data_IF_645813873530
#
_entry.id   IF_645813873530
#
_cell.length_a   1.000
_cell.length_b   1.000
_cell.length_c   1.000
_cell.angle_alpha   90.00
_cell.angle_beta   90.00
_cell.angle_gamma   90.00
#
_symmetry.space_group_name_H-M   'P 1'
#
loop_
_entity.id
_entity.type
_entity.pdbx_description
1 polymer ?
#
# COMPACT_ATOMS: atom_id res chain seq x y z
N UNK A 1 75.28 30.34 -52.30
CA UNK A 1 75.77 29.42 -51.44
C UNK A 1 74.72 27.98 -50.95
N UNK A 2 75.30 26.86 -51.86
CA UNK A 2 75.07 25.32 -51.44
C UNK A 2 73.16 25.21 -51.62
N UNK A 3 73.25 24.12 -53.02
CA UNK A 3 73.00 22.53 -52.60
C UNK A 3 72.15 21.95 -51.68
N UNK A 4 72.00 21.05 -52.87
CA UNK A 4 71.07 19.18 -52.74
C UNK A 4 69.55 19.78 -52.16
N UNK A 5 68.62 19.09 -53.36
CA UNK A 5 68.87 17.59 -53.98
C UNK A 5 67.79 16.46 -52.74
N UNK A 6 66.82 16.13 -53.39
CA UNK A 6 66.17 14.67 -53.13
C UNK A 6 65.16 14.81 -51.95
N UNK A 7 63.96 13.66 -51.61
CA UNK A 7 63.09 12.76 -52.88
C UNK A 7 61.64 12.51 -52.67
N UNK A 8 61.33 12.20 -52.92
CA UNK A 8 60.28 10.91 -53.20
C UNK A 8 59.18 10.99 -51.87
N UNK A 9 57.94 10.77 -51.80
CA UNK A 9 57.35 9.94 -52.56
C UNK A 9 55.93 9.78 -52.42
N UNK A 10 55.06 9.24 -53.55
CA UNK A 10 53.54 8.75 -53.76
C UNK A 10 52.87 8.12 -53.00
N UNK A 11 51.69 8.44 -53.20
CA UNK A 11 49.85 8.07 -53.16
C UNK A 11 49.00 8.54 -53.81
N UNK A 12 48.69 7.44 -55.39
CA UNK A 12 47.79 7.96 -55.99
C UNK A 12 46.26 7.03 -55.26
N UNK A 13 44.89 7.49 -54.78
CA UNK A 13 44.01 6.87 -54.65
C UNK A 13 43.03 6.96 -56.22
N UNK A 14 43.20 5.74 -56.80
CA UNK A 14 41.79 5.57 -57.68
C UNK A 14 41.15 4.85 -57.33
N UNK A 15 39.84 5.42 -57.58
CA UNK A 15 38.85 4.79 -57.72
C UNK A 15 38.26 4.29 -58.90
N UNK A 16 37.66 2.63 -58.79
CA UNK A 16 36.28 2.37 -59.49
C UNK A 16 35.41 1.67 -59.33
N UNK A 17 34.46 1.81 -60.02
CA UNK A 17 33.52 0.59 -60.73
C UNK A 17 32.39 -0.12 -59.24
N UNK A 18 31.01 0.13 -60.05
CA UNK A 18 30.01 -0.63 -59.99
C UNK A 18 30.09 -2.14 -60.60
N UNK A 19 29.45 -2.67 -59.31
CA UNK A 19 28.86 -4.33 -59.59
C UNK A 19 27.37 -4.53 -58.96
N UNK A 20 26.40 -4.30 -59.65
CA UNK A 20 24.95 -4.94 -59.16
C UNK A 20 24.96 -6.69 -58.59
N UNK A 21 24.46 -7.34 -57.81
CA UNK A 21 24.48 -8.51 -57.58
C UNK A 21 23.35 -9.05 -57.13
N UNK A 22 22.50 -10.29 -57.76
CA UNK A 22 21.57 -10.63 -57.23
C UNK A 22 21.61 -11.87 -56.38
N UNK A 23 21.00 -12.26 -55.35
CA UNK A 23 20.63 -13.40 -54.72
C UNK A 23 20.67 -13.20 -53.29
N UNK A 24 19.70 -13.65 -52.16
CA UNK A 24 18.67 -14.94 -52.54
C UNK A 24 17.79 -14.61 -51.39
N UNK A 25 16.50 -14.62 -51.88
CA UNK A 25 15.49 -14.76 -51.06
C UNK A 25 16.09 -15.92 -49.82
N UNK A 26 16.19 -15.41 -48.27
CA UNK A 26 16.09 -16.15 -47.18
C UNK A 26 14.64 -16.91 -46.73
N UNK A 27 14.46 -18.01 -47.29
CA UNK A 27 13.72 -19.16 -47.01
C UNK A 27 13.71 -18.92 -45.51
N UNK A 28 12.85 -18.81 -44.89
CA UNK A 28 12.81 -19.17 -43.32
C UNK A 28 12.48 -20.51 -43.37
N UNK A 29 12.73 -21.45 -42.30
CA UNK A 29 12.46 -23.02 -42.29
C UNK A 29 10.99 -22.89 -42.11
N UNK A 30 10.39 -23.29 -42.95
CA UNK A 30 8.53 -23.29 -42.54
C UNK A 30 8.41 -23.47 -41.70
N UNK A 31 7.37 -22.49 -41.12
CA UNK A 31 6.59 -23.11 -39.73
C UNK A 31 6.23 -24.46 -39.31
N UNK A 32 5.81 -25.36 -40.72
CA UNK A 32 5.88 -26.48 -40.97
C UNK A 32 6.72 -27.81 -39.54
N UNK A 33 8.34 -27.00 -39.86
CA UNK A 33 9.29 -27.79 -39.52
C UNK A 33 9.59 -27.50 -37.60
N UNK A 34 8.67 -26.31 -37.41
CA UNK A 34 8.69 -26.11 -35.94
C UNK A 34 7.88 -26.57 -35.47
N UNK A 35 6.86 -26.87 -35.68
CA UNK A 35 5.18 -27.67 -35.46
C UNK A 35 5.67 -28.55 -35.37
N UNK A 36 6.44 -29.65 -36.91
CA UNK A 36 6.66 -31.20 -35.85
C UNK A 36 7.95 -31.35 -35.40
N UNK A 37 8.55 -30.54 -35.01
CA UNK A 37 9.65 -30.58 -33.62
C UNK A 37 8.32 -30.32 -32.28
N UNK A 38 7.68 -29.47 -32.05
CA UNK A 38 6.56 -28.82 -30.97
C UNK A 38 5.98 -30.30 -31.07
N UNK A 39 5.41 -30.95 -32.06
CA UNK A 39 4.37 -32.14 -31.58
C UNK A 39 5.50 -33.26 -31.06
N UNK A 40 6.62 -33.37 -31.95
CA UNK A 40 7.15 -34.93 -30.98
C UNK A 40 7.96 -34.82 -29.78
N UNK A 41 8.11 -32.85 -29.28
CA UNK A 41 7.92 -32.54 -28.38
C UNK A 41 6.97 -32.77 -27.20
N UNK A 42 6.00 -32.52 -27.66
CA UNK A 42 4.62 -32.68 -26.87
C UNK A 42 4.37 -34.15 -26.47
N UNK A 43 4.29 -34.92 -27.64
CA UNK A 43 4.59 -36.54 -27.42
C UNK A 43 5.39 -36.88 -26.92
N UNK A 44 6.62 -36.50 -26.90
CA UNK A 44 7.72 -37.42 -25.82
C UNK A 44 7.16 -37.09 -24.43
N UNK A 45 7.05 -35.27 -23.83
CA UNK A 45 6.38 -34.88 -22.39
C UNK A 45 5.90 -36.02 -22.42
N UNK A 46 4.24 -36.14 -22.73
CA UNK A 46 3.29 -36.89 -23.05
C UNK A 46 3.94 -38.43 -22.26
N UNK A 47 4.71 -38.98 -23.15
CA UNK A 47 5.14 -40.56 -22.89
C UNK A 47 5.98 -40.64 -21.37
N UNK A 48 6.53 -39.09 -21.09
CA UNK A 48 7.57 -39.09 -20.29
C UNK A 48 6.66 -38.82 -18.54
N UNK A 49 4.92 -38.27 -18.86
CA UNK A 49 4.27 -38.30 -17.42
C UNK A 49 3.16 -39.22 -17.70
N UNK A 50 3.03 -39.85 -18.42
CA UNK A 50 2.00 -41.54 -18.30
C UNK A 50 3.05 -42.41 -19.12
N UNK A 51 4.32 -43.24 -18.53
CA UNK A 51 4.30 -44.07 -18.77
C UNK A 51 3.49 -45.58 -19.53
N UNK A 52 2.43 -45.86 -18.79
CA UNK A 52 1.88 -47.10 -18.84
C UNK A 52 0.42 -47.15 -19.13
N UNK A 53 0.24 -45.66 -19.83
CA UNK A 53 -1.50 -46.23 -20.42
C UNK A 53 -2.85 -45.92 -19.03
N UNK A 54 -2.22 -46.40 -17.88
CA UNK A 54 -3.23 -45.88 -16.71
C UNK A 54 -3.55 -44.30 -17.05
N UNK A 55 -4.74 -44.30 -17.20
CA UNK A 55 -5.29 -42.69 -16.27
C UNK A 55 -5.37 -42.79 -15.20
N UNK A 56 -4.32 -42.14 -14.28
CA UNK A 56 -4.34 -41.40 -12.88
C UNK A 56 -5.56 -40.76 -12.57
N UNK A 57 -6.74 -41.31 -12.45
CA UNK A 57 -7.84 -40.83 -11.59
C UNK A 57 -7.50 -39.88 -10.37
N UNK A 58 -6.94 -38.66 -10.19
CA UNK A 58 -7.30 -38.13 -9.24
C UNK A 58 -8.45 -38.66 -8.28
N UNK A 59 -8.73 -39.35 -7.47
CA UNK A 59 -9.62 -39.31 -6.52
C UNK A 59 -9.50 -37.94 -5.61
N UNK A 60 -10.09 -37.06 -6.73
CA UNK A 60 -10.91 -36.00 -6.00
C UNK A 60 -12.13 -36.49 -5.79
N UNK A 61 -12.45 -36.83 -4.60
CA UNK A 61 -13.88 -37.04 -4.02
C UNK A 61 -14.34 -35.97 -4.26
N UNK A 62 -15.04 -35.52 -4.96
CA UNK A 62 -15.60 -34.17 -4.91
C UNK A 62 -17.02 -34.61 -3.97
N UNK A 63 -16.95 -33.60 -2.82
CA UNK A 63 -18.15 -33.84 -2.09
C UNK A 63 -19.57 -33.92 -2.66
N UNK A 64 -20.13 -34.82 -2.42
CA UNK A 64 -21.47 -35.19 -3.15
C UNK A 64 -22.39 -33.88 -2.74
N UNK A 65 -23.12 -33.04 -3.93
CA UNK A 65 -23.81 -32.25 -3.52
C UNK A 65 -25.37 -32.94 -3.24
N UNK A 66 -25.81 -32.66 -1.62
CA UNK A 66 -27.28 -33.13 -1.82
C UNK A 66 -28.02 -33.09 -2.75
N UNK A 67 -28.39 -33.84 -3.14
CA UNK A 67 -29.37 -33.72 -4.70
C UNK A 67 -30.64 -33.47 -3.06
N UNK A 68 -31.33 -32.21 -3.65
CA UNK A 68 -32.59 -32.11 -2.84
C UNK A 68 -34.03 -32.51 -3.81
N UNK A 69 -34.38 -33.72 -3.23
CA UNK A 69 -35.86 -34.19 -3.71
C UNK A 69 -36.64 -33.43 -3.39
N UNK A 70 -37.73 -33.12 -4.11
CA UNK A 70 -38.46 -31.93 -4.00
C UNK A 70 -39.83 -32.61 -3.44
N UNK A 71 -40.04 -31.94 -1.87
CA UNK A 71 -41.34 -32.53 -1.06
C UNK A 71 -40.81 -32.69 0.57
N UNK A 72 -39.80 -31.73 1.09
CA UNK A 72 -39.92 -31.56 2.29
C UNK A 72 -40.37 -30.54 2.74
N UNK A 73 -41.05 -30.47 3.93
CA UNK A 73 -42.07 -29.59 4.64
C UNK A 73 -41.02 -28.34 4.87
N UNK A 74 -41.11 -26.95 5.25
CA UNK A 74 -40.99 -26.10 5.27
C UNK A 74 -40.93 -25.61 6.75
N UNK A 75 -39.59 -26.40 7.47
CA UNK A 75 -38.90 -26.05 8.86
C UNK A 75 -37.62 -25.18 9.26
N UNK A 76 -37.36 -24.63 8.14
CA UNK A 76 -36.31 -24.08 7.80
C UNK A 76 -35.99 -22.34 7.95
N UNK A 77 -37.19 -21.63 8.20
CA UNK A 77 -36.97 -20.33 8.40
C UNK A 77 -36.42 -20.17 9.92
N UNK A 78 -37.03 -20.68 10.61
CA UNK A 78 -36.76 -20.52 12.42
C UNK A 78 -35.35 -20.98 12.56
N UNK A 79 -34.56 -21.98 12.20
CA UNK A 79 -33.10 -22.46 12.02
C UNK A 79 -32.32 -21.61 11.69
N UNK A 80 -32.33 -21.19 10.38
CA UNK A 80 -32.18 -20.16 10.00
C UNK A 80 -31.71 -19.03 10.44
N UNK A 81 -32.80 -18.26 11.40
CA UNK A 81 -33.06 -17.12 11.89
C UNK A 81 -31.67 -17.23 13.10
N UNK A 82 -31.98 -18.73 14.07
CA UNK A 82 -31.32 -18.82 15.11
C UNK A 82 -29.74 -18.73 14.62
N UNK A 83 -29.30 -19.32 13.31
CA UNK A 83 -27.97 -19.39 12.94
C UNK A 83 -27.32 -17.53 12.43
N UNK A 84 -28.45 -17.30 11.69
CA UNK A 84 -27.65 -16.08 11.89
C UNK A 84 -27.39 -15.16 12.99
N UNK A 85 -28.60 -15.01 14.37
CA UNK A 85 -28.20 -14.85 15.58
C UNK A 85 -27.12 -14.89 15.98
N UNK A 86 -26.79 -16.25 16.00
CA UNK A 86 -25.44 -16.46 16.47
C UNK A 86 -24.32 -15.74 16.10
N UNK A 87 -24.56 -16.03 14.56
CA UNK A 87 -23.21 -15.10 13.56
C UNK A 87 -23.06 -13.77 14.05
N UNK A 88 -24.20 -13.08 13.91
CA UNK A 88 -24.30 -11.62 14.57
C UNK A 88 -23.81 -11.25 16.23
N UNK A 89 -23.93 -12.43 17.29
CA UNK A 89 -23.56 -12.60 18.31
C UNK A 89 -22.24 -13.04 18.50
N UNK A 90 -21.46 -13.29 17.32
CA UNK A 90 -19.97 -14.05 17.01
C UNK A 90 -19.41 -12.39 16.43
N UNK A 91 -20.07 -11.71 15.59
CA UNK A 91 -19.13 -11.05 14.99
C UNK A 91 -19.62 -9.35 16.00
N UNK A 92 -20.06 -9.40 16.80
CA UNK A 92 -19.90 -8.26 17.58
C UNK A 92 -19.28 -8.79 18.61
N UNK A 93 -19.21 -9.54 19.27
CA UNK A 93 -18.01 -10.11 20.06
C UNK A 93 -16.36 -9.89 19.85
N UNK A 94 -16.07 -10.25 18.50
CA UNK A 94 -14.86 -9.54 17.49
C UNK A 94 -14.94 -8.18 17.14
N UNK A 95 -16.21 -7.24 16.78
CA UNK A 95 -15.81 -6.15 16.62
C UNK A 95 -15.91 -5.11 18.18
N UNK A 96 -16.21 -5.71 19.05
CA UNK A 96 -15.85 -5.27 20.70
C UNK A 96 -14.42 -5.54 20.66
N UNK A 97 -14.07 -6.69 20.26
CA UNK A 97 -12.38 -6.85 20.78
C UNK A 97 -11.26 -5.95 20.09
N UNK A 98 -11.72 -5.97 18.98
CA UNK A 98 -11.12 -5.16 17.88
C UNK A 98 -11.10 -3.48 18.20
N UNK A 99 -11.86 -3.19 18.58
CA UNK A 99 -12.38 -1.42 19.22
C UNK A 99 -11.77 -0.94 20.69
N UNK A 100 -11.71 -2.73 21.49
CA UNK A 100 -10.83 -2.48 22.35
C UNK A 100 -9.31 -2.78 22.03
N UNK A 101 -9.01 -3.34 21.25
CA UNK A 101 -7.53 -3.03 20.90
C UNK A 101 -7.38 -2.02 20.46
N UNK A 102 -7.71 -1.46 19.25
CA UNK A 102 -7.59 0.20 18.68
C UNK A 102 -7.82 0.86 19.53
N UNK A 103 -8.82 1.05 20.93
CA UNK A 103 -8.87 2.19 21.56
C UNK A 103 -7.18 2.15 22.75
N UNK A 104 -6.42 0.82 23.02
CA UNK A 104 -5.59 0.42 23.91
C UNK A 104 -4.13 1.13 22.78
N UNK A 105 -4.21 0.70 21.35
CA UNK A 105 -3.03 1.53 20.42
C UNK A 105 -3.07 2.56 20.58
N UNK A 106 -4.50 3.25 19.98
CA UNK A 106 -4.58 4.69 20.32
C UNK A 106 -4.07 5.60 21.65
N UNK A 107 -4.31 4.67 22.77
CA UNK A 107 -3.74 5.37 24.16
C UNK A 107 -2.37 5.15 24.02
N UNK A 108 -1.79 3.98 23.44
CA UNK A 108 -0.24 4.22 23.38
C UNK A 108 0.31 4.87 22.54
N UNK A 109 -0.24 5.50 21.82
CA UNK A 109 0.26 6.07 20.39
C UNK A 109 0.34 7.93 21.13
N UNK A 110 -0.53 7.72 22.16
CA UNK A 110 -1.15 9.11 22.47
C UNK A 110 0.09 9.63 23.61
N UNK A 111 0.29 8.56 24.64
CA UNK A 111 1.08 8.54 25.48
C UNK A 111 2.56 8.78 24.72
N UNK A 112 2.96 7.90 23.62
CA UNK A 112 4.45 8.14 22.84
C UNK A 112 4.41 9.40 22.70
N UNK A 113 3.38 10.17 22.08
CA UNK A 113 3.45 11.24 21.39
C UNK A 113 3.67 12.36 22.32
N UNK A 114 3.16 12.42 23.75
CA UNK A 114 3.33 13.02 24.88
C UNK A 114 4.82 13.18 25.12
N UNK A 115 5.08 12.15 25.45
CA UNK A 115 6.70 11.45 25.58
C UNK A 115 7.68 12.11 24.90
N UNK A 116 7.25 12.02 23.39
CA UNK A 116 8.29 12.91 22.39
C UNK A 116 7.98 14.17 22.22
N UNK A 117 6.81 14.97 22.87
CA UNK A 117 6.30 16.34 23.06
C UNK A 117 7.57 17.14 24.05
N UNK A 118 7.54 16.00 25.24
CA UNK A 118 8.05 16.61 26.45
C UNK A 118 9.84 16.33 26.41
N UNK A 119 10.45 15.27 25.36
CA UNK A 119 11.59 15.22 24.92
C UNK A 119 12.25 16.53 23.64
N UNK A 120 11.25 16.47 23.28
CA UNK A 120 11.41 18.09 22.17
C UNK A 120 11.40 19.25 23.10
N UNK A 121 10.37 19.29 23.96
CA UNK A 121 10.28 20.60 24.62
C UNK A 121 11.74 20.96 25.16
N UNK A 122 12.30 19.62 26.60
CA UNK A 122 13.33 20.18 26.90
C UNK A 122 14.43 19.91 26.32
N UNK A 123 14.46 19.12 24.93
CA UNK A 123 15.65 19.66 24.36
C UNK A 123 15.87 21.21 23.23
N UNK A 124 14.37 21.32 23.12
CA UNK A 124 14.11 23.25 22.76
C UNK A 124 14.37 24.16 23.81
N UNK A 125 14.34 23.48 25.50
CA UNK A 125 14.82 24.53 26.48
C UNK A 125 16.42 24.51 26.89
N UNK A 126 17.04 23.41 26.41
CA UNK A 126 18.56 23.48 26.83
C UNK A 126 19.11 24.53 25.62
N UNK A 127 19.64 25.58 25.94
CA UNK A 127 20.76 26.52 25.55
C UNK A 127 22.06 25.41 25.53
N UNK A 128 22.51 25.58 24.04
CA UNK A 128 24.02 24.74 23.37
C UNK A 128 24.71 25.58 23.91
N UNK A 129 25.42 24.74 24.98
CA UNK A 129 26.72 25.08 25.53
C UNK A 129 27.29 23.53 26.04
N UNK A 130 29.11 23.15 25.50
CA UNK A 130 29.40 21.99 24.91
C UNK A 130 30.35 21.81 26.86
N UNK A 131 29.85 20.20 26.54
CA UNK A 131 31.20 19.38 26.97
C UNK A 131 30.60 18.55 28.06
N UNK A 132 31.04 17.36 28.57
CA UNK A 132 30.62 15.65 28.45
C UNK A 132 30.75 15.49 30.29
N UNK A 133 30.67 13.85 30.63
CA UNK A 133 29.66 13.67 31.15
C UNK A 133 29.49 12.80 32.46
N UNK A 134 28.56 12.80 33.24
CA UNK A 134 29.13 12.10 34.78
C UNK A 134 27.05 11.51 35.15
N UNK A 135 27.24 10.34 35.33
CA UNK A 135 26.63 9.02 35.79
C UNK A 135 25.31 9.23 36.54
N UNK A 136 24.34 7.91 36.23
CA UNK A 136 23.44 7.69 36.98
C UNK A 136 23.23 8.30 38.72
N UNK A 137 22.20 8.38 39.53
CA UNK A 137 21.30 6.63 39.82
C UNK A 137 19.92 6.73 40.48
N UNK A 138 19.25 6.06 40.57
CA UNK A 138 18.15 5.25 41.38
C UNK A 138 16.99 5.87 41.81
N UNK A 139 15.90 5.61 41.26
CA UNK A 139 15.06 4.71 41.89
C UNK A 139 13.64 5.14 43.53
N UNK A 140 12.93 4.52 43.45
CA UNK A 140 11.88 4.65 44.22
C UNK A 140 11.46 6.08 45.07
N UNK A 141 9.68 6.10 45.13
CA UNK A 141 8.49 5.01 45.06
C UNK A 141 7.45 6.00 45.83
N UNK A 142 6.34 5.91 45.52
CA UNK A 142 5.09 5.48 46.21
C UNK A 142 3.67 6.17 45.50
N UNK A 143 2.79 5.89 45.68
CA UNK A 143 1.29 6.30 45.06
C UNK A 143 0.56 6.90 46.54
N UNK A 144 -0.59 7.23 46.79
CA UNK A 144 -2.07 7.08 46.33
C UNK A 144 -2.79 7.97 45.85
N UNK A 145 -3.87 7.98 44.57
CA UNK A 145 -5.06 7.89 45.31
C UNK A 145 -6.19 8.76 45.53
N UNK A 146 -7.82 8.41 45.42
CA UNK A 146 -8.28 9.34 44.02
C UNK A 146 -10.05 9.85 44.35
N UNK A 147 -10.81 10.29 43.75
CA UNK A 147 -11.85 10.30 43.47
C UNK A 147 -12.93 10.33 42.33
N UNK A 148 -14.00 9.69 42.04
CA UNK A 148 -14.34 9.44 41.01
C UNK A 148 -15.92 10.42 40.67
N UNK A 149 -16.27 10.35 39.16
CA UNK A 149 -17.36 10.50 38.87
C UNK A 149 -18.30 11.34 38.37
N UNK A 150 -18.62 11.32 36.92
CA UNK A 150 -20.17 11.53 36.80
C UNK A 150 -20.43 10.85 34.88
N UNK A 151 -21.00 9.75 34.30
CA UNK A 151 -21.06 9.72 33.29
C UNK A 151 -22.62 9.82 33.32
N UNK A 152 -23.47 10.19 32.05
CA UNK A 152 -24.47 10.02 31.11
C UNK A 152 -24.86 11.01 30.16
N UNK A 153 -25.67 10.62 28.94
CA UNK A 153 -25.94 9.87 28.17
C UNK A 153 -26.06 9.81 27.05
N UNK A 154 -26.37 9.15 25.85
CA UNK A 154 -26.01 9.08 24.45
C UNK A 154 -27.47 8.86 24.04
N UNK A 155 -27.48 9.87 22.45
CA UNK A 155 -28.67 9.73 21.83
C UNK A 155 -28.13 9.28 20.26
N UNK A 156 -28.24 8.46 19.66
CA UNK A 156 -28.23 7.80 18.08
C UNK A 156 -29.21 8.12 17.19
N UNK A 157 -29.74 8.30 16.14
CA UNK A 157 -29.99 7.63 15.29
C UNK A 157 -29.59 7.74 13.65
N UNK A 158 -29.79 7.02 12.57
CA UNK A 158 -30.14 5.67 12.55
C UNK A 158 -29.42 5.20 11.69
N UNK A 159 -28.80 3.55 11.58
CA UNK A 159 -28.46 2.75 10.32
C UNK A 159 -29.96 2.06 9.56
N UNK A 160 -30.02 2.53 8.14
CA UNK A 160 -31.58 1.39 7.92
C UNK A 160 -30.85 0.18 7.26
N UNK A 161 -31.96 -0.68 7.88
CA UNK A 161 -31.18 -2.29 7.18
C UNK A 161 -31.41 -3.02 5.77
N UNK A 162 -29.91 -3.13 5.20
CA UNK A 162 -30.50 -3.92 4.43
C UNK A 162 -28.71 -4.11 3.70
N UNK A 163 -28.57 -5.72 4.73
CA UNK A 163 -27.38 -6.42 4.68
C UNK A 163 -27.25 -8.13 4.98
N UNK A 164 -27.33 -8.38 3.86
CA UNK A 164 -26.34 -9.81 3.05
C UNK A 164 -26.52 -9.62 1.87
N UNK A 165 -26.83 -9.29 0.97
CA UNK A 165 -26.61 -9.36 -0.23
C UNK A 165 -25.22 -8.31 -0.88
N UNK A 166 -25.19 -7.12 -0.16
CA UNK A 166 -24.49 -6.07 -0.09
C UNK A 166 -22.95 -6.63 0.00
N UNK A 167 -23.08 -7.65 0.91
CA UNK A 167 -21.76 -8.32 1.20
C UNK A 167 -20.78 -9.33 0.28
N UNK A 168 -22.00 -10.22 -0.38
CA UNK A 168 -21.19 -11.11 -1.39
C UNK A 168 -21.06 -10.65 -2.79
N UNK A 169 -22.08 -9.19 -3.70
CA UNK A 169 -22.05 -8.86 -4.18
C UNK A 169 -20.86 -7.81 -4.24
N UNK A 170 -20.13 -7.39 -3.39
CA UNK A 170 -19.25 -6.59 -3.01
C UNK A 170 -17.66 -7.78 -3.08
N UNK A 171 -17.64 -8.72 -2.33
CA UNK A 171 -16.62 -9.52 -2.59
C UNK A 171 -16.63 -10.28 -4.28
N UNK A 172 -17.45 -10.15 -4.63
CA UNK A 172 -17.38 -10.65 -6.34
C UNK A 172 -16.79 -9.53 -7.22
N UNK A 173 -17.29 -8.30 -6.92
CA UNK A 173 -16.89 -7.05 -7.41
C UNK A 173 -15.62 -7.19 -6.96
N UNK A 174 -14.95 -7.06 -5.95
CA UNK A 174 -13.42 -6.62 -5.29
C UNK A 174 -12.98 -7.86 -6.31
N UNK A 175 -13.45 -9.10 -6.70
CA UNK A 175 -12.12 -10.49 -7.19
C UNK A 175 -12.57 -9.94 -8.23
N UNK A 176 -13.58 -9.54 -9.11
CA UNK A 176 -13.17 -8.88 -10.83
C UNK A 176 -11.63 -7.59 -11.03
N UNK A 177 -11.43 -7.21 -10.02
CA UNK A 177 -10.65 -6.50 -10.18
C UNK A 177 -9.02 -7.39 -10.07
N UNK A 178 -9.05 -7.29 -11.21
CA UNK A 178 -7.59 -7.71 -12.05
C UNK A 178 -6.39 -7.51 -10.78
N UNK A 179 -5.57 -8.57 -9.87
CA UNK A 179 -4.27 -8.16 -9.97
C UNK A 179 -2.98 -8.27 -11.06
N UNK A 180 -2.30 -7.90 -11.00
CA UNK A 180 -1.31 -8.24 -11.81
C UNK A 180 0.12 -9.08 -10.88
N UNK A 181 0.53 -9.56 -12.45
CA UNK A 181 1.56 -10.37 -12.11
C UNK A 181 2.56 -9.98 -13.47
N UNK A 182 3.50 -9.21 -12.95
CA UNK A 182 4.37 -8.85 -14.31
C UNK A 182 5.67 -9.15 -13.29
N UNK A 183 5.65 -10.21 -12.65
CA UNK A 183 7.08 -10.22 -12.13
C UNK A 183 7.96 -9.79 -11.09
N UNK A 184 7.26 -8.43 -10.83
CA UNK A 184 7.53 -7.49 -9.80
C UNK A 184 6.64 -7.20 -9.20
N UNK A 185 6.75 -8.82 -7.96
CA UNK A 185 5.50 -8.49 -6.78
C UNK A 185 5.43 -7.24 -6.37
N UNK A 186 6.36 -6.68 -5.88
CA UNK A 186 6.53 -5.56 -5.46
C UNK A 186 5.62 -4.36 -5.75
N UNK A 187 5.87 -3.85 -6.84
CA UNK A 187 5.18 -2.89 -8.01
C UNK A 187 3.75 -3.73 -7.94
N UNK A 188 3.52 -5.16 -8.36
CA UNK A 188 2.43 -5.51 -8.71
C UNK A 188 1.46 -5.69 -7.26
N UNK A 189 1.40 -5.62 -6.03
CA UNK A 189 1.00 -5.69 -5.09
C UNK A 189 0.62 -3.88 -4.42
N UNK A 190 1.66 -3.14 -4.88
CA UNK A 190 1.04 -1.43 -4.89
C UNK A 190 -0.12 -1.24 -5.69
N UNK A 191 0.14 -1.56 -7.02
CA UNK A 191 -0.94 -1.65 -8.21
C UNK A 191 -2.20 -1.98 -8.10
N UNK A 192 -2.01 -3.16 -7.37
CA UNK A 192 -3.16 -3.64 -7.26
C UNK A 192 -4.32 -3.13 -5.78
N UNK A 193 -3.56 -2.66 -4.98
CA UNK A 193 -4.06 -1.95 -3.91
C UNK A 193 -4.55 -0.56 -4.39
N UNK A 194 -3.68 0.15 -5.41
CA UNK A 194 -4.24 1.15 -6.17
C UNK A 194 -5.55 1.03 -7.10
N UNK A 195 -5.77 -0.38 -7.85
CA UNK A 195 -6.85 -0.37 -8.41
C UNK A 195 -8.12 -0.69 -7.36
N UNK A 196 -7.38 -1.43 -6.39
CA UNK A 196 -8.94 -1.16 -5.40
C UNK A 196 -9.15 0.04 -5.19
N UNK A 197 -8.69 1.29 -4.57
CA UNK A 197 -8.41 2.02 -3.99
C UNK A 197 -9.46 3.29 -5.34
N UNK A 198 -9.11 3.31 -6.46
CA UNK A 198 -9.52 3.59 -7.40
C UNK A 198 -11.06 3.60 -7.53
N UNK A 199 -11.40 2.04 -7.69
CA UNK A 199 -12.46 1.63 -7.92
C UNK A 199 -13.18 1.59 -6.03
N UNK A 200 -12.52 2.80 -5.56
CA UNK A 200 -13.38 2.81 -3.92
C UNK A 200 -13.65 1.91 -2.96
N UNK A 201 -13.60 0.70 -3.32
CA UNK A 201 -13.33 -0.53 -2.17
C UNK A 201 -12.15 0.27 -1.57
N UNK A 202 -12.25 1.30 -0.13
CA UNK A 202 -11.66 1.40 0.54
C UNK A 202 -10.98 0.43 1.44
N UNK A 203 -11.81 0.03 2.53
CA UNK A 203 -11.50 -1.40 2.95
C UNK A 203 -10.48 -2.54 2.28
N UNK A 204 -10.74 -2.52 1.30
CA UNK A 204 -9.72 -3.72 0.98
C UNK A 204 -8.49 -3.44 0.16
N UNK A 205 -8.28 -1.71 -0.25
CA UNK A 205 -7.28 -0.90 -0.44
C UNK A 205 -6.48 -0.86 0.56
N UNK A 206 -6.97 -0.47 1.93
CA UNK A 206 -6.77 -0.64 2.96
C UNK A 206 -5.73 -1.49 3.69
N UNK A 207 -6.25 -2.81 3.34
CA UNK A 207 -5.74 -3.84 3.95
C UNK A 207 -4.64 -4.52 2.95
N UNK A 208 -4.64 -4.52 1.76
CA UNK A 208 -3.98 -4.84 0.75
C UNK A 208 -2.43 -3.53 0.91
N UNK A 209 -2.79 -2.50 0.82
CA UNK A 209 -1.51 -1.48 1.03
C UNK A 209 -0.89 -1.47 2.20
N UNK A 210 -1.65 -1.92 3.44
CA UNK A 210 -0.49 -2.39 4.76
C UNK A 210 0.01 -3.14 4.62
N UNK A 211 -0.54 -4.45 3.65
CA UNK A 211 0.71 -5.90 3.45
C UNK A 211 1.95 -4.98 2.75
N UNK A 212 1.14 -4.17 1.53
CA UNK A 212 2.46 -3.92 0.99
C UNK A 212 3.58 -3.20 1.63
N UNK A 213 3.39 -2.06 2.48
CA UNK A 213 4.05 -1.59 3.07
C UNK A 213 5.08 -2.36 4.07
N UNK A 214 4.14 -2.95 5.55
CA UNK A 214 4.79 -4.52 5.90
C UNK A 214 5.62 -5.14 5.31
N UNK A 215 5.51 -5.30 4.10
CA UNK A 215 6.19 -6.48 3.35
C UNK A 215 7.50 -6.02 2.35
N UNK A 216 7.27 -4.95 2.20
CA UNK A 216 7.75 -4.04 0.98
C UNK A 216 8.29 -2.46 1.23
N UNK A 217 8.02 -2.42 2.76
CA UNK A 217 7.98 -1.08 3.03
C UNK A 217 9.41 -0.75 2.94
N UNK A 218 10.94 -1.33 2.69
CA UNK A 218 12.09 -0.45 2.73
C UNK A 218 12.89 -0.79 1.22
N UNK A 219 11.68 -0.99 0.44
CA UNK A 219 11.67 -1.03 -0.82
C UNK A 219 11.65 0.71 -1.98
N UNK A 220 11.53 0.35 -3.01
CA UNK A 220 10.96 1.58 -4.16
C UNK A 220 9.95 1.97 -3.73
N UNK A 221 8.72 0.36 -3.66
CA UNK A 221 7.40 1.07 -3.85
C UNK A 221 7.17 1.57 -1.99
N UNK A 222 7.61 1.55 -1.29
CA UNK A 222 6.74 1.67 0.06
C UNK A 222 6.80 2.84 0.54
N UNK A 223 7.36 4.11 0.23
CA UNK A 223 7.02 5.51 0.47
C UNK A 223 5.46 5.81 -0.69
N UNK A 224 5.33 5.18 -1.93
CA UNK A 224 4.25 5.28 -2.23
C UNK A 224 2.66 4.46 -1.75
N UNK A 225 3.15 3.32 -1.48
CA UNK A 225 2.10 2.22 -0.89
C UNK A 225 1.81 3.32 0.38
N UNK A 226 2.52 3.58 1.22
CA UNK A 226 2.29 3.97 2.56
C UNK A 226 1.72 5.51 2.14
N UNK A 227 2.06 6.31 1.45
CA UNK A 227 1.19 7.67 1.51
C UNK A 227 -0.29 7.43 0.82
N UNK A 228 -0.44 6.07 -0.14
CA UNK A 228 -1.65 5.26 -0.86
C UNK A 228 -2.26 4.88 -0.30
N UNK A 229 -2.11 4.39 1.72
CA UNK A 229 -2.75 3.98 2.58
C UNK A 229 -3.26 4.75 3.07
N UNK A 230 -2.56 6.12 3.45
CA UNK A 230 -2.72 7.10 4.29
C UNK A 230 -4.23 7.84 3.43
N UNK A 231 -4.26 7.83 2.12
CA UNK A 231 -5.14 8.32 1.20
C UNK A 231 -5.91 7.57 1.14
N UNK A 232 -5.97 6.41 1.37
CA UNK A 232 -7.40 5.69 1.03
C UNK A 232 -8.18 5.78 2.80
N UNK A 233 -7.28 6.21 3.57
CA UNK A 233 -7.79 6.24 5.02
C UNK A 233 -8.18 7.39 4.82
N UNK A 234 -8.18 8.54 4.31
CA UNK A 234 -8.82 9.72 4.44
C UNK A 234 -10.33 9.61 3.49
N UNK A 235 -10.62 8.88 2.28
CA UNK A 235 -11.18 8.87 1.83
C UNK A 235 -12.56 8.10 2.31
N UNK A 236 -11.87 7.36 3.01
CA UNK A 236 -13.01 6.85 3.38
C UNK A 236 -13.20 7.08 5.00
N UNK A 237 -12.96 7.87 4.99
CA UNK A 237 -13.33 8.99 6.65
C UNK A 237 -12.62 8.63 7.56
N UNK A 238 -11.81 8.60 7.86
CA UNK A 238 -10.83 7.65 8.73
C UNK A 238 -9.43 8.39 8.86
N UNK A 239 -9.30 10.22 9.14
CA UNK A 239 -8.57 10.73 9.03
C UNK A 239 -7.31 10.72 10.36
N UNK A 240 -8.09 10.15 11.40
CA UNK A 240 -7.39 9.62 12.52
C UNK A 240 -6.11 8.21 12.01
N UNK A 241 -6.79 7.34 11.40
CA UNK A 241 -5.57 6.05 10.85
C UNK A 241 -5.12 7.06 9.18
N UNK A 242 -5.32 7.76 8.92
CA UNK A 242 -4.50 8.47 7.97
C UNK A 242 -3.40 9.68 8.24
N UNK A 243 -3.72 9.66 9.29
CA UNK A 243 -2.32 10.99 9.97
C UNK A 243 -1.12 9.92 10.61
N UNK A 244 -2.00 8.75 10.86
CA UNK A 244 -0.77 7.72 11.20
C UNK A 244 0.07 7.66 10.32
N UNK A 245 -0.75 6.90 8.94
CA UNK A 245 0.12 6.48 7.86
C UNK A 245 0.84 7.54 7.07
N UNK A 246 0.26 8.57 7.23
CA UNK A 246 1.05 9.49 6.47
C UNK A 246 2.10 9.95 7.49
N UNK A 247 2.21 10.11 9.02
CA UNK A 247 3.47 10.53 9.60
C UNK A 247 4.38 9.47 9.83
N UNK A 248 4.02 7.86 9.91
CA UNK A 248 5.06 6.69 9.66
C UNK A 248 5.97 6.74 8.52
N UNK A 249 5.34 7.41 7.40
CA UNK A 249 5.63 7.44 5.71
C UNK A 249 6.57 8.44 6.00
N UNK A 250 6.68 9.30 6.62
CA UNK A 250 7.16 11.05 6.91
C UNK A 250 8.68 10.03 7.37
N UNK A 251 8.26 9.76 8.53
CA UNK A 251 9.70 9.57 9.72
C UNK A 251 10.44 8.13 9.08
N UNK A 252 9.77 7.47 8.43
CA UNK A 252 10.57 5.68 7.90
C UNK A 252 11.67 6.53 6.58
N UNK A 253 10.55 7.38 5.95
CA UNK A 253 11.17 7.27 4.19
C UNK A 253 11.08 9.40 4.14
N UNK A 254 12.06 9.50 4.78
CA UNK A 254 12.16 11.57 4.94
C UNK A 254 12.43 11.56 3.86
N UNK A 255 13.16 10.60 2.66
CA UNK A 255 13.50 11.01 1.61
C UNK A 255 12.86 10.09 0.37
N UNK A 256 11.81 9.63 0.63
CA UNK A 256 10.94 8.31 -0.24
C UNK A 256 10.04 9.48 -1.37
N UNK A 257 9.68 8.67 -2.17
CA UNK A 257 9.41 10.17 -3.33
C UNK A 257 8.15 10.40 -2.86
N UNK A 258 7.17 9.50 -2.24
CA UNK A 258 5.60 10.62 -2.01
C UNK A 258 6.09 10.95 -0.01
N UNK A 259 7.08 11.35 0.11
CA UNK A 259 7.39 11.80 1.76
C UNK A 259 7.06 13.12 1.55
N UNK A 260 6.45 14.14 0.66
CA UNK A 260 6.34 15.29 0.61
C UNK A 260 4.62 15.21 0.41
N UNK A 261 4.16 14.72 -0.15
CA UNK A 261 2.90 14.10 -0.32
C UNK A 261 2.21 14.01 0.94
N UNK A 262 3.34 13.28 1.78
CA UNK A 262 2.82 12.76 2.94
C UNK A 262 2.48 13.13 3.77
N UNK A 263 3.27 14.55 4.01
CA UNK A 263 3.68 16.39 4.76
C UNK A 263 1.82 16.44 4.82
N UNK A 264 2.05 16.88 3.66
CA UNK A 264 0.46 17.84 2.70
C UNK A 264 -0.75 16.92 3.63
N UNK A 265 -1.06 15.92 2.46
CA UNK A 265 -2.04 15.18 3.02
C UNK A 265 -2.25 15.07 4.86
N UNK A 266 -1.08 14.55 5.76
CA UNK A 266 -1.46 15.16 7.36
C UNK A 266 -1.84 16.23 7.40
N UNK A 267 -1.24 17.13 7.00
CA UNK A 267 -1.92 18.46 7.06
C UNK A 267 -3.32 18.87 7.14
N UNK A 268 -4.38 18.14 5.92
CA UNK A 268 -5.10 18.04 5.85
C UNK A 268 -6.46 17.27 6.94
N UNK A 269 -5.51 15.85 7.08
CA UNK A 269 -5.76 15.00 8.43
C UNK A 269 -6.31 15.69 9.62
N UNK A 270 -5.11 16.70 9.65
CA UNK A 270 -5.28 17.24 11.32
C UNK A 270 -6.11 18.51 10.92
N UNK A 271 -6.70 18.71 9.94
CA UNK A 271 -7.31 19.66 9.84
C UNK A 271 -8.98 19.38 9.67
N UNK A 272 -8.72 18.01 9.32
CA UNK A 272 -10.43 16.77 9.24
C UNK A 272 -10.73 16.68 10.92
N UNK A 273 -9.90 16.11 12.15
CA UNK A 273 -9.72 16.30 13.25
C UNK A 273 -9.88 17.32 14.29
N UNK A 274 -10.12 18.51 13.51
CA UNK A 274 -9.98 19.66 14.11
C UNK A 274 -8.62 19.87 15.09
N UNK A 275 -7.75 20.03 14.43
CA UNK A 275 -6.49 20.27 15.03
C UNK A 275 -5.35 21.29 14.08
N UNK A 276 -6.03 22.42 13.82
CA UNK A 276 -5.55 22.90 12.88
C UNK A 276 -4.40 23.82 13.20
N UNK A 277 -4.19 23.93 14.81
CA UNK A 277 -2.50 24.24 14.95
C UNK A 277 -1.82 23.34 15.02
N UNK A 278 -2.24 21.83 14.74
CA UNK A 278 -0.82 20.97 14.40
C UNK A 278 -0.67 20.96 12.96
N UNK A 279 -2.00 21.12 12.37
CA UNK A 279 -1.52 21.17 10.97
C UNK A 279 -0.86 22.17 10.77
N UNK A 280 -0.55 23.79 11.28
CA UNK A 280 0.19 24.56 10.29
C UNK A 280 1.88 23.91 10.62
N UNK A 281 2.25 23.33 12.14
CA UNK A 281 3.39 22.92 12.57
C UNK A 281 3.58 22.02 11.24
N UNK A 282 2.98 21.32 10.87
CA UNK A 282 3.39 20.24 9.74
C UNK A 282 3.31 20.65 8.22
N UNK A 283 2.84 21.77 8.35
CA UNK A 283 2.75 22.59 6.89
C UNK A 283 4.17 23.58 6.73
N UNK A 284 4.36 24.18 8.14
CA UNK A 284 5.44 24.58 8.20
C UNK A 284 7.07 23.68 7.98
N UNK A 285 6.59 22.68 8.89
CA UNK A 285 7.37 21.41 8.04
C UNK A 285 7.93 20.66 6.85
N UNK A 286 6.49 20.72 6.10
CA UNK A 286 6.63 20.59 4.58
C UNK A 286 7.87 21.85 3.76
N UNK A 287 7.49 22.95 4.04
CA UNK A 287 7.63 23.92 3.28
C UNK A 287 9.10 24.05 3.41
N UNK A 288 9.78 23.92 5.06
CA UNK A 288 11.01 24.08 5.11
C UNK A 288 11.76 22.91 4.99
N UNK A 289 11.58 21.61 4.78
CA UNK A 289 12.05 20.42 4.37
C UNK A 289 12.03 20.33 3.00
N UNK A 290 10.92 20.64 2.39
CA UNK A 290 10.59 20.14 0.89
C UNK A 290 10.76 21.63 -0.50
N UNK A 291 10.30 22.21 0.63
CA UNK A 291 10.15 23.89 -0.27
C UNK A 291 10.31 23.92 -1.56
N UNK A 292 11.92 24.00 -1.53
CA UNK A 292 12.23 24.32 -3.11
C UNK A 292 11.67 23.13 -4.09
N UNK A 293 11.34 21.70 -3.79
CA UNK A 293 11.08 20.41 -4.35
C UNK A 293 9.77 20.34 -4.52
N UNK A 294 8.45 21.29 -4.21
CA UNK A 294 7.75 20.65 -4.18
C UNK A 294 6.83 20.96 -5.63
N UNK A 295 6.23 20.68 -5.77
CA UNK A 295 5.70 20.49 -7.32
C UNK A 295 4.17 21.68 -6.86
N UNK A 296 4.07 22.06 -7.83
CA UNK A 296 3.13 23.21 -7.75
C UNK A 296 1.70 23.21 -7.17
N UNK A 297 1.22 21.86 -7.60
CA UNK A 297 0.00 21.25 -6.96
C UNK A 297 -0.04 21.27 -5.73
N UNK A 298 1.34 20.68 -5.01
CA UNK A 298 1.09 20.09 -3.78
C UNK A 298 1.26 21.16 -3.27
N UNK A 299 2.26 22.30 -3.56
CA UNK A 299 2.31 23.68 -2.93
C UNK A 299 1.18 24.17 -2.47
N UNK A 300 -0.02 24.86 -3.96
CA UNK A 300 -1.34 24.64 -3.70
C UNK A 300 -1.93 24.29 -2.74
N UNK A 301 -1.82 22.57 -2.65
CA UNK A 301 -2.81 22.54 -1.29
C UNK A 301 -2.36 22.65 0.08
N UNK A 302 -1.06 22.78 0.44
CA UNK A 302 -0.38 23.04 1.34
C UNK A 302 -1.19 24.55 1.69
N UNK A 303 -0.67 25.71 0.60
CA UNK A 303 -1.03 26.68 1.03
C UNK A 303 -2.71 26.89 1.28
N UNK A 304 -3.80 26.23 0.80
CA UNK A 304 -4.94 25.73 0.92
C UNK A 304 -5.00 25.66 2.26
N UNK A 305 -4.31 24.45 2.67
CA UNK A 305 -4.38 23.92 3.96
C UNK A 305 -4.21 24.84 4.90
N UNK A 306 -3.27 25.73 4.45
CA UNK A 306 -2.51 26.65 6.28
C UNK A 306 -3.48 27.74 5.90
N UNK A 307 -4.26 28.23 5.12
CA UNK A 307 -5.74 29.38 5.34
C UNK A 307 -6.62 28.60 5.85
N UNK A 308 -7.06 27.29 5.47
CA UNK A 308 -8.10 26.45 6.60
C UNK A 308 -8.25 26.25 7.86
N UNK A 309 -6.68 25.96 8.02
CA UNK A 309 -6.13 26.25 9.24
C UNK A 309 -5.70 27.58 10.32
N UNK A 310 -5.89 28.57 9.47
CA UNK A 310 -5.51 30.27 9.73
C UNK A 310 -4.23 29.81 10.55
N UNK A 311 -3.44 29.74 9.66
CA UNK A 311 -1.97 29.85 9.80
C UNK A 311 -1.53 30.72 10.22
N UNK A 312 -0.48 31.50 11.30
CA UNK A 312 0.48 32.37 11.35
C UNK A 312 1.14 32.30 9.73
N UNK A 313 0.97 33.81 9.14
CA UNK A 313 1.97 33.80 7.67
C UNK A 313 3.63 33.79 7.90
#
# INVERSE_FOLDING_TARGET
MRYAFLATTAIALAAPLLSAVPAAAQQNPTVELRVDRLEKEMRAVQRKVFPAGTPVEAEITRPQTPTIAPGSPTSSPVADLTARVGALESQLASITGQVEENSYKLKQLEEAFNRYKAEAEARAATPVEAGPPVMRPTVATDAPAPKPAAAKPTTPPAKSAAAPVASDARKTAVAAIEKPDTGDAAGDAYSYGFRLWDAKFYPEAQAQLKATVDKYGDGSVGSRAANLLGRAYLDDGKPALASVAFYENYQKRPRGERAPDSLAYLGEALIQLKKPADACKVYAELEQVYGSTLSSGLRGMMDKGRTKAKCSV
#
